data_IF_416794101915
#
_entry.id   IF_416794101915
#
_cell.length_a   1.000
_cell.length_b   1.000
_cell.length_c   1.000
_cell.angle_alpha   90.00
_cell.angle_beta   90.00
_cell.angle_gamma   90.00
#
_symmetry.space_group_name_H-M   'P 1'
#
loop_
_entity.id
_entity.type
_entity.pdbx_description
1 polymer ?
#
# COMPACT_ATOMS: atom_id res chain seq x y z
N UNK A 1 20.60 15.90 3.75
CA UNK A 1 19.00 16.72 3.90
C UNK A 1 18.27 16.14 2.41
N UNK A 2 18.26 15.45 1.55
CA UNK A 2 17.21 15.06 0.43
C UNK A 2 16.45 14.09 0.94
N UNK A 3 16.75 13.41 1.74
CA UNK A 3 15.74 11.78 1.86
C UNK A 3 14.10 12.32 2.61
N UNK A 4 14.56 13.00 4.23
CA UNK A 4 14.02 13.49 4.81
C UNK A 4 12.09 14.55 3.94
N UNK A 5 12.77 15.37 2.99
CA UNK A 5 12.19 16.08 2.07
C UNK A 5 11.75 16.00 1.34
N UNK A 6 11.91 14.50 0.30
CA UNK A 6 11.16 13.74 -0.37
C UNK A 6 10.19 12.84 0.26
N UNK A 7 10.73 12.44 1.48
CA UNK A 7 9.63 12.23 2.08
C UNK A 7 8.19 13.12 2.53
N UNK A 8 8.60 14.41 2.59
CA UNK A 8 7.45 15.20 3.65
C UNK A 8 6.67 15.56 1.97
N UNK A 9 6.94 15.72 0.73
CA UNK A 9 6.42 15.68 -0.59
C UNK A 9 5.32 14.78 -0.95
N UNK A 10 5.72 13.78 -0.18
CA UNK A 10 4.45 12.56 -0.62
C UNK A 10 3.46 12.97 0.10
N UNK A 11 3.46 13.49 1.86
CA UNK A 11 2.56 13.74 2.74
C UNK A 11 1.86 14.95 1.93
N UNK A 12 2.44 16.00 1.57
CA UNK A 12 2.24 17.01 1.18
C UNK A 12 1.48 17.23 0.10
N UNK A 13 2.10 16.10 -1.06
CA UNK A 13 0.71 15.49 -2.26
C UNK A 13 -0.62 14.56 -1.73
N UNK A 14 -0.26 14.29 -0.59
CA UNK A 14 -1.77 13.30 -0.12
C UNK A 14 -2.28 14.45 0.10
N UNK A 15 -2.25 14.82 0.85
CA UNK A 15 -3.16 16.05 1.60
C UNK A 15 -3.60 16.92 0.56
N UNK A 16 -2.90 17.20 -0.68
CA UNK A 16 -3.42 18.28 -0.93
C UNK A 16 -4.78 17.13 -2.38
N UNK A 17 -4.34 16.12 -2.63
CA UNK A 17 -5.32 15.39 -3.15
C UNK A 17 -6.39 14.90 -2.54
N UNK A 18 -6.30 14.56 -0.98
CA UNK A 18 -7.60 14.26 0.01
C UNK A 18 -8.91 15.04 -0.48
N UNK A 19 -8.64 16.58 -0.95
CA UNK A 19 -9.58 16.88 -1.60
C UNK A 19 -10.87 16.91 -2.15
N UNK A 20 -10.17 15.41 -3.16
CA UNK A 20 -10.67 15.09 -4.49
C UNK A 20 -11.58 13.88 -3.90
N UNK A 21 -10.97 13.38 -3.06
CA UNK A 21 -12.29 11.77 -2.37
C UNK A 21 -13.94 12.49 -2.15
N UNK A 22 -14.32 11.94 -3.60
CA UNK A 22 -15.61 12.61 -3.72
C UNK A 22 -16.75 12.02 -2.19
N UNK A 23 -16.24 11.00 -1.51
CA UNK A 23 -16.99 10.44 -0.11
C UNK A 23 -15.75 10.03 1.09
N UNK A 24 -16.26 10.02 2.06
CA UNK A 24 -15.76 9.48 3.39
C UNK A 24 -15.28 8.22 2.74
N UNK A 25 -15.83 6.91 2.10
CA UNK A 25 -15.44 5.77 1.99
C UNK A 25 -14.61 6.22 1.07
N UNK A 26 -14.27 6.84 -0.42
CA UNK A 26 -13.51 6.87 -0.98
C UNK A 26 -12.55 7.21 -0.58
N UNK A 27 -12.22 8.33 0.60
CA UNK A 27 -11.49 8.86 1.03
C UNK A 27 -10.33 7.45 2.11
N UNK A 28 -10.77 7.04 2.98
CA UNK A 28 -10.64 5.79 3.69
C UNK A 28 -9.96 4.69 2.64
N UNK A 29 -10.13 4.19 1.42
CA UNK A 29 -9.94 3.52 0.80
C UNK A 29 -8.60 4.16 0.02
N UNK A 30 -8.57 5.19 -0.31
CA UNK A 30 -7.48 6.49 -0.51
C UNK A 30 -6.68 6.65 0.60
N UNK A 31 -6.53 6.61 1.46
CA UNK A 31 -5.39 6.37 3.00
C UNK A 31 -4.72 5.42 2.91
N UNK A 32 -5.55 3.97 2.89
CA UNK A 32 -5.07 2.89 3.12
C UNK A 32 -4.57 2.72 1.86
N UNK A 33 -4.72 3.01 0.83
CA UNK A 33 -3.46 3.01 -0.49
C UNK A 33 -2.30 3.39 -0.20
N UNK A 34 -2.89 4.75 0.19
CA UNK A 34 -1.42 5.61 0.29
C UNK A 34 -0.55 4.79 1.52
N UNK A 35 -0.94 4.34 2.63
CA UNK A 35 -0.36 3.74 3.66
C UNK A 35 0.33 2.79 3.05
N UNK A 36 -0.06 1.88 1.81
CA UNK A 36 0.53 0.54 1.18
C UNK A 36 2.03 1.10 0.96
N UNK A 37 1.37 2.00 -0.11
CA UNK A 37 2.62 3.04 -1.03
C UNK A 37 3.50 3.16 -0.39
N UNK A 38 3.34 3.84 0.55
CA UNK A 38 4.37 4.76 1.83
C UNK A 38 5.40 2.84 1.84
N UNK A 39 4.65 2.68 2.71
CA UNK A 39 5.33 1.44 2.96
C UNK A 39 5.90 0.21 2.37
N UNK A 40 5.40 0.10 1.04
CA UNK A 40 6.38 -0.32 -0.36
C UNK A 40 7.80 0.01 -0.47
N UNK A 41 7.75 1.76 -0.46
CA UNK A 41 8.68 2.86 -0.67
C UNK A 41 9.59 2.23 0.19
N UNK A 42 9.25 2.95 1.96
CA UNK A 42 10.28 2.27 2.77
C UNK A 42 11.14 0.84 2.40
N UNK A 43 10.48 -0.11 2.41
CA UNK A 43 10.83 -1.64 2.35
C UNK A 43 11.99 -1.64 0.87
N UNK A 44 11.59 -0.53 0.11
CA UNK A 44 12.35 -0.80 -1.49
C UNK A 44 11.79 -1.54 -2.07
N UNK A 45 10.32 -1.39 -2.16
CA UNK A 45 9.73 -2.77 -3.17
C UNK A 45 8.87 -1.84 -4.21
N UNK A 46 8.85 -2.36 -5.20
CA UNK A 46 8.29 -1.89 -6.36
C UNK A 46 6.56 -1.95 -6.04
N UNK A 47 5.63 -0.60 -6.23
CA UNK A 47 4.26 -0.60 -5.30
C UNK A 47 3.21 -1.90 -6.43
N UNK A 48 3.84 -1.75 -7.87
CA UNK A 48 3.01 -2.24 -8.67
C UNK A 48 3.09 -3.81 -9.16
N UNK A 49 4.44 -3.82 -8.84
CA UNK A 49 4.64 -5.70 -8.51
C UNK A 49 4.10 -6.04 -7.33
N UNK A 50 4.17 -5.38 -6.29
CA UNK A 50 3.54 -5.98 -4.84
C UNK A 50 2.03 -5.85 -5.34
N UNK A 51 1.28 -5.20 -5.77
CA UNK A 51 -0.20 -5.28 -6.13
C UNK A 51 -0.12 -6.58 -6.37
N UNK A 52 0.11 -6.33 -7.98
CA UNK A 52 -0.10 -7.51 -9.12
C UNK A 52 0.28 -8.63 -8.07
N UNK A 53 1.23 -9.00 -7.06
CA UNK A 53 1.31 -10.55 -7.06
C UNK A 53 0.23 -10.57 -5.37
N UNK A 54 0.07 -9.57 -5.18
CA UNK A 54 -1.39 -9.95 -3.78
C UNK A 54 -2.21 -10.26 -4.23
N UNK A 55 -2.28 -9.22 -5.53
CA UNK A 55 -3.72 -10.01 -6.03
C UNK A 55 -4.29 -11.44 -7.07
N UNK A 56 -2.87 -11.93 -7.54
CA UNK A 56 -2.82 -13.18 -7.94
C UNK A 56 -3.06 -13.71 -6.87
N UNK A 57 -2.40 -14.18 -5.61
CA UNK A 57 -1.90 -14.66 -4.45
C UNK A 57 -3.81 -14.62 -3.92
N UNK A 58 -4.20 -13.71 -3.95
CA UNK A 58 -5.65 -13.39 -3.42
C UNK A 58 -6.77 -13.86 -4.14
N UNK A 59 -6.90 -14.49 -5.19
CA UNK A 59 -7.21 -15.09 -6.45
C UNK A 59 -7.46 -16.39 -5.99
N UNK A 60 -6.11 -16.98 -6.18
CA UNK A 60 -6.23 -18.17 -5.27
C UNK A 60 -6.60 -18.83 -4.08
N UNK A 61 -6.86 -17.73 -3.68
CA UNK A 61 -6.92 -18.35 -2.31
C UNK A 61 -8.00 -17.57 -2.07
N UNK A 62 -9.01 -19.33 -1.20
CA UNK A 62 -10.19 -19.52 -0.42
C UNK A 62 -11.07 -18.55 0.07
N UNK A 63 -12.42 -18.47 0.29
CA UNK A 63 -12.61 -17.22 1.07
C UNK A 63 -12.32 -17.07 3.06
N UNK A 64 -12.15 -18.59 3.12
CA UNK A 64 -11.88 -18.59 4.41
C UNK A 64 -10.38 -18.49 5.16
N UNK A 65 -9.51 -18.40 4.02
CA UNK A 65 -8.04 -18.02 4.15
C UNK A 65 -7.70 -17.68 5.60
N UNK A 66 -7.14 -17.95 6.63
CA UNK A 66 -6.35 -17.74 7.95
C UNK A 66 -5.36 -16.27 7.71
N UNK A 67 -6.33 -15.25 8.59
CA UNK A 67 -5.52 -14.04 8.66
C UNK A 67 -3.83 -14.10 8.65
N UNK A 68 -3.31 -15.02 8.92
CA UNK A 68 -1.94 -15.06 9.41
C UNK A 68 -1.16 -15.33 7.83
N UNK A 69 -1.96 -15.91 6.59
CA UNK A 69 -1.44 -15.37 5.16
C UNK A 69 -0.99 -13.83 4.61
N UNK A 70 -2.23 -13.60 5.21
CA UNK A 70 -2.25 -12.25 5.14
C UNK A 70 -0.93 -11.28 5.46
N UNK A 71 -0.51 -11.77 6.59
CA UNK A 71 0.10 -10.65 7.40
C UNK A 71 1.54 -10.57 6.62
N UNK A 72 1.79 -12.35 5.96
CA UNK A 72 3.13 -12.91 4.65
C UNK A 72 3.08 -11.56 4.13
N UNK A 73 1.91 -11.74 3.70
CA UNK A 73 1.67 -10.49 2.46
C UNK A 73 2.08 -8.84 2.77
N UNK A 74 2.59 -8.76 4.17
CA UNK A 74 2.56 -7.10 4.42
C UNK A 74 4.30 -6.89 3.79
N UNK A 75 4.09 -6.00 3.38
CA UNK A 75 5.24 -4.89 2.67
C UNK A 75 6.73 -5.35 3.33
N UNK A 76 6.63 -5.40 4.70
CA UNK A 76 7.97 -5.58 4.79
C UNK A 76 8.08 -7.19 5.52
N UNK A 77 7.35 -8.53 4.74
CA UNK A 77 7.53 -9.42 5.17
C UNK A 77 7.40 -10.36 3.43
N UNK A 78 7.19 -9.37 2.30
CA UNK A 78 6.52 -9.41 1.28
C UNK A 78 8.20 -10.07 0.90
N UNK A 79 7.95 -11.36 -0.08
CA UNK A 79 9.34 -11.83 -0.77
C UNK A 79 8.56 -12.27 -1.94
N UNK A 80 9.34 -11.34 -3.05
CA UNK A 80 9.31 -11.59 -4.64
C UNK A 80 9.38 -13.37 -4.96
N UNK A 81 8.60 -14.33 -4.90
CA UNK A 81 8.52 -15.12 -5.45
C UNK A 81 8.71 -15.98 -6.84
#
# INVERSE_FOLDING_TARGET
>A
NNYIERIQRYISLSRRNSMFFGSHEGARRGAILYSIAISCKLNGINLFEYISDVIEKTIEWQPNTPLEKYRDLLPDRWKKQ
#
